data_IF_470513272569
#
_entry.id   IF_470513272569
#
_cell.length_a   1.000
_cell.length_b   1.000
_cell.length_c   1.000
_cell.angle_alpha   90.00
_cell.angle_beta   90.00
_cell.angle_gamma   90.00
#
_symmetry.space_group_name_H-M   'P 1'
#
loop_
_entity.id
_entity.type
_entity.pdbx_description
1 polymer ?
#
# COMPACT_ATOMS: atom_id res chain seq x y z
N UNK A 1 18.09 -20.16 -2.47
CA UNK A 1 17.97 -20.65 -3.82
C UNK A 1 18.84 -20.49 -4.71
N UNK A 2 18.91 -18.85 -4.87
CA UNK A 2 19.99 -18.74 -6.15
C UNK A 2 21.47 -18.92 -5.56
N UNK A 3 21.84 -17.84 -3.99
CA UNK A 3 23.36 -18.12 -3.30
C UNK A 3 23.01 -19.73 -3.24
N UNK A 4 22.46 -20.84 -3.38
CA UNK A 4 23.31 -22.07 -3.27
C UNK A 4 22.99 -23.16 -4.29
N UNK A 5 22.60 -22.31 -5.71
CA UNK A 5 22.16 -23.44 -6.82
C UNK A 5 22.87 -22.29 -7.89
N UNK A 6 23.01 -21.12 -7.93
CA UNK A 6 24.22 -20.66 -9.14
C UNK A 6 25.77 -20.41 -8.63
N UNK A 7 26.36 -20.74 -9.86
CA UNK A 7 27.78 -20.62 -9.57
C UNK A 7 28.55 -19.29 -9.47
N UNK A 8 29.38 -18.61 -8.61
CA UNK A 8 29.53 -17.68 -8.34
C UNK A 8 30.31 -16.37 -9.19
N UNK A 9 30.34 -17.22 -10.60
CA UNK A 9 30.18 -16.47 -11.90
C UNK A 9 29.01 -15.99 -12.18
N UNK A 10 28.11 -16.45 -11.68
CA UNK A 10 26.53 -15.76 -12.35
C UNK A 10 26.22 -14.40 -11.71
N UNK A 11 26.20 -13.34 -12.31
CA UNK A 11 25.16 -12.52 -11.45
C UNK A 11 23.72 -12.42 -11.49
N UNK A 12 23.10 -12.54 -10.33
CA UNK A 12 21.72 -12.81 -9.97
C UNK A 12 21.16 -11.46 -9.37
N UNK A 13 19.81 -10.68 -10.28
CA UNK A 13 19.47 -9.81 -9.82
C UNK A 13 17.55 -10.28 -9.64
N UNK A 14 17.23 -10.41 -8.81
CA UNK A 14 15.91 -10.74 -8.40
C UNK A 14 14.88 -9.32 -9.18
N UNK A 15 13.60 -9.66 -9.44
CA UNK A 15 13.15 -8.43 -10.23
C UNK A 15 11.51 -8.95 -10.28
N UNK A 16 10.42 -8.26 -9.52
CA UNK A 16 9.30 -8.28 -9.64
C UNK A 16 8.50 -6.42 -10.32
N UNK A 17 7.79 -6.76 -11.66
CA UNK A 17 7.25 -5.83 -11.64
C UNK A 17 5.80 -5.76 -11.16
N UNK A 18 5.58 -4.43 -10.50
CA UNK A 18 4.52 -4.14 -9.84
C UNK A 18 2.66 -3.56 -10.75
N UNK A 19 2.84 -4.24 -11.83
CA UNK A 19 1.75 -3.97 -13.00
C UNK A 19 1.14 -5.60 -13.39
N UNK A 20 0.08 -5.53 -13.93
CA UNK A 20 -0.75 -6.90 -14.87
C UNK A 20 -1.41 -7.55 -13.69
N UNK A 21 -1.61 -6.73 -12.66
CA UNK A 21 -2.68 -7.58 -11.83
C UNK A 21 -3.80 -8.18 -12.97
N UNK A 22 -4.13 -9.40 -12.57
CA UNK A 22 -5.38 -9.85 -13.20
C UNK A 22 -5.11 -10.21 -14.66
N UNK A 23 -3.67 -9.87 -15.57
CA UNK A 23 -4.02 -10.92 -17.00
C UNK A 23 -3.53 -12.31 -16.63
N UNK A 24 -3.44 -12.86 -17.45
CA UNK A 24 -3.31 -14.20 -17.97
C UNK A 24 -2.86 -14.84 -19.17
N UNK A 25 -1.85 -14.80 -19.34
CA UNK A 25 -1.94 -15.92 -20.87
C UNK A 25 -1.06 -14.91 -21.65
N UNK A 26 -0.72 -15.37 -23.21
CA UNK A 26 0.15 -14.74 -23.59
C UNK A 26 -0.57 -13.87 -24.75
N UNK A 27 -2.04 -14.17 -25.02
CA UNK A 27 -3.22 -13.25 -25.47
C UNK A 27 -3.29 -11.89 -24.56
N UNK A 28 -2.85 -11.46 -23.36
CA UNK A 28 -3.06 -10.64 -22.46
C UNK A 28 -2.30 -9.84 -22.26
N UNK A 29 -1.08 -9.90 -23.32
CA UNK A 29 -0.17 -9.11 -23.25
C UNK A 29 -0.14 -8.22 -23.93
N UNK A 30 0.09 -6.91 -23.46
CA UNK A 30 -0.14 -5.00 -23.38
C UNK A 30 1.47 -4.76 -23.87
N UNK A 31 1.94 -3.90 -24.81
CA UNK A 31 3.17 -3.42 -25.10
C UNK A 31 3.39 -2.10 -23.99
N UNK A 32 2.26 -1.92 -23.66
CA UNK A 32 2.39 -0.74 -22.39
C UNK A 32 2.44 -0.70 -21.06
N UNK A 33 2.43 -2.40 -20.71
CA UNK A 33 1.95 -3.23 -19.70
C UNK A 33 2.85 -2.47 -18.30
N UNK A 34 4.47 -2.22 -18.45
CA UNK A 34 5.20 -1.72 -17.49
C UNK A 34 5.52 -0.19 -17.57
N UNK A 35 4.51 0.54 -18.80
CA UNK A 35 4.89 2.46 -18.50
C UNK A 35 4.47 2.45 -17.26
N UNK A 36 5.62 2.95 -16.47
CA UNK A 36 5.10 3.88 -15.34
C UNK A 36 5.15 3.25 -14.14
N UNK A 37 5.10 1.61 -14.18
CA UNK A 37 4.83 0.75 -13.13
C UNK A 37 6.64 0.72 -12.44
N UNK A 38 5.83 0.59 -11.15
CA UNK A 38 7.27 0.30 -9.66
C UNK A 38 7.80 -0.81 -10.48
N UNK A 39 9.02 -1.08 -10.20
CA UNK A 39 9.37 -2.29 -10.29
C UNK A 39 10.66 -3.11 -9.60
N UNK A 40 10.35 -3.49 -8.57
CA UNK A 40 10.88 -3.90 -7.15
C UNK A 40 12.31 -4.84 -7.85
N UNK A 41 13.72 -4.33 -7.32
CA UNK A 41 14.45 -5.08 -7.82
C UNK A 41 15.69 -5.54 -6.15
N UNK A 42 15.85 -6.57 -6.34
CA UNK A 42 16.32 -7.62 -4.94
C UNK A 42 17.54 -7.76 -5.28
N UNK A 43 19.32 -7.13 -4.96
CA UNK A 43 20.18 -7.58 -5.47
C UNK A 43 20.89 -7.62 -4.13
N UNK A 44 21.78 -8.90 -4.01
CA UNK A 44 22.13 -9.09 -2.26
C UNK A 44 23.48 -8.04 -3.00
N UNK A 45 24.35 -7.87 -2.04
CA UNK A 45 25.70 -7.21 -1.71
C UNK A 45 26.39 -7.65 -2.47
N UNK A 46 27.00 -8.75 -2.48
CA UNK A 46 27.59 -9.54 -3.60
C UNK A 46 27.94 -9.64 -5.55
N UNK A 47 26.37 -9.26 -5.49
CA UNK A 47 26.05 -8.78 -6.84
C UNK A 47 27.34 -7.85 -7.74
N UNK A 48 27.05 -8.92 -8.82
CA UNK A 48 28.40 -7.66 -9.20
C UNK A 48 27.93 -6.25 -10.28
N UNK A 49 28.06 -5.44 -10.15
CA UNK A 49 27.87 -3.92 -10.28
C UNK A 49 27.34 -3.98 -12.04
N UNK A 50 27.71 -4.41 -12.96
CA UNK A 50 27.52 -5.08 -13.90
C UNK A 50 26.30 -5.48 -14.36
N UNK A 51 25.94 -6.89 -13.20
CA UNK A 51 24.47 -7.09 -13.32
C UNK A 51 23.33 -6.21 -13.20
N UNK A 52 23.45 -5.42 -11.90
CA UNK A 52 22.61 -4.17 -11.66
C UNK A 52 22.40 -3.58 -12.59
N UNK A 53 23.17 -2.92 -13.05
CA UNK A 53 23.24 -1.79 -14.20
C UNK A 53 22.10 -2.67 -15.46
N UNK A 54 22.92 -3.33 -15.79
CA UNK A 54 22.06 -4.17 -16.82
C UNK A 54 20.51 -4.32 -16.75
N UNK A 55 20.60 -4.74 -15.41
CA UNK A 55 19.02 -5.42 -15.06
C UNK A 55 17.87 -3.20 -15.05
N UNK A 56 18.76 -3.24 -14.18
CA UNK A 56 18.24 -1.47 -14.05
C UNK A 56 18.20 -1.10 -15.33
N UNK A 57 18.98 -0.87 -16.59
CA UNK A 57 18.72 -0.36 -17.67
C UNK A 57 17.48 -0.97 -18.67
N UNK A 58 17.38 -1.84 -18.85
CA UNK A 58 16.15 -3.51 -18.76
C UNK A 58 15.26 -2.71 -18.35
N UNK A 59 14.71 -2.49 -17.09
CA UNK A 59 13.97 -2.20 -16.41
C UNK A 59 13.36 -0.63 -16.80
N UNK A 60 14.60 0.19 -17.05
CA UNK A 60 13.85 1.90 -17.44
C UNK A 60 13.85 1.38 -18.96
N UNK A 61 14.27 0.80 -19.63
CA UNK A 61 13.78 0.92 -21.13
C UNK A 61 12.13 0.24 -21.19
N UNK A 62 11.88 -0.59 -20.77
CA UNK A 62 10.80 -1.32 -21.16
C UNK A 62 9.65 0.36 -20.25
N UNK A 63 10.31 1.12 -19.40
CA UNK A 63 9.25 2.16 -19.18
C UNK A 63 8.90 2.55 -17.63
N UNK A 64 9.58 1.46 -17.09
CA UNK A 64 8.96 1.20 -15.82
C UNK A 64 10.04 2.13 -14.41
N UNK A 65 9.95 2.48 -13.39
CA UNK A 65 10.44 3.20 -12.02
C UNK A 65 11.32 1.62 -11.53
N UNK A 66 12.55 1.84 -11.35
CA UNK A 66 12.77 0.26 -10.61
C UNK A 66 13.09 1.07 -9.10
N UNK A 67 13.06 -0.04 -8.06
CA UNK A 67 13.81 0.08 -6.76
C UNK A 67 14.29 -0.49 -6.29
N UNK A 68 14.82 -0.52 -5.29
CA UNK A 68 15.44 -1.62 -4.27
C UNK A 68 14.78 -2.15 -3.39
N UNK A 69 14.71 -3.20 -2.95
CA UNK A 69 14.37 -3.88 -2.16
C UNK A 69 15.32 -4.85 -1.10
N UNK A 70 15.02 -5.35 0.39
CA UNK A 70 15.79 -6.48 0.51
C UNK A 70 15.41 -7.12 0.17
N UNK A 71 15.52 -8.95 0.43
CA UNK A 71 14.66 -9.74 -0.12
C UNK A 71 13.50 -10.48 0.91
N UNK A 72 13.99 -9.92 2.58
CA UNK A 72 12.81 -10.29 3.29
C UNK A 72 11.65 -9.29 3.33
N UNK A 73 12.23 -8.12 3.28
CA UNK A 73 11.42 -6.65 3.03
C UNK A 73 10.56 -6.78 1.92
N UNK A 74 11.11 -7.46 0.67
CA UNK A 74 10.03 -7.91 -0.47
C UNK A 74 9.55 -8.69 -0.17
N UNK A 75 9.00 -9.76 0.64
CA UNK A 75 8.48 -10.75 0.89
C UNK A 75 7.61 -10.72 1.91
N UNK A 76 7.81 -9.18 2.94
CA UNK A 76 6.64 -9.35 3.63
C UNK A 76 5.93 -7.78 2.91
N UNK A 77 6.23 -6.93 2.24
CA UNK A 77 5.58 -5.89 1.40
C UNK A 77 4.87 -6.59 0.65
N UNK A 78 4.91 -8.01 -0.33
CA UNK A 78 4.11 -8.84 -1.05
C UNK A 78 3.17 -9.45 -0.68
N UNK A 79 3.95 -9.74 0.96
CA UNK A 79 2.30 -10.76 1.36
C UNK A 79 1.27 -9.51 1.78
N UNK A 80 1.78 -8.45 2.59
CA UNK A 80 0.83 -7.66 2.71
C UNK A 80 0.00 -7.36 1.87
N UNK A 81 0.52 -6.55 1.04
CA UNK A 81 -0.57 -5.96 -0.43
C UNK A 81 -0.78 -6.24 -1.47
N UNK A 82 -0.12 -7.63 -1.48
CA UNK A 82 -1.10 -8.52 -2.81
C UNK A 82 -1.24 -10.25 -2.00
N UNK A 83 -0.38 -11.05 -1.28
CA UNK A 83 -1.33 -12.29 -0.90
C UNK A 83 -2.71 -12.01 -0.18
N UNK A 84 -2.44 -11.09 1.43
CA UNK A 84 -3.37 -11.08 2.34
C UNK A 84 -4.90 -10.58 1.63
N UNK A 85 -4.82 -9.45 0.69
CA UNK A 85 -6.13 -9.08 -0.09
C UNK A 85 -7.17 -10.13 -0.70
N UNK A 86 -5.79 -11.14 -0.95
CA UNK A 86 -6.57 -12.25 -1.81
C UNK A 86 -6.90 -13.36 -0.62
N UNK A 87 -6.38 -13.41 0.70
CA UNK A 87 -6.95 -14.85 0.93
C UNK A 87 -7.88 -14.21 2.31
N UNK A 88 -8.02 -12.56 2.49
CA UNK A 88 -9.53 -12.07 3.06
C UNK A 88 -10.05 -12.06 2.28
N UNK A 89 -10.76 -11.87 0.73
CA UNK A 89 -11.20 -12.37 -0.19
C UNK A 89 -12.18 -13.82 -0.51
N UNK A 90 -10.79 -14.30 0.28
CA UNK A 90 -11.14 -15.99 0.19
C UNK A 90 -11.94 -16.60 1.68
N UNK A 91 -11.58 -15.53 2.76
CA UNK A 91 -11.91 -16.07 3.96
C UNK A 91 -13.34 -15.57 4.01
N UNK A 92 -13.57 -14.50 3.31
CA UNK A 92 -14.82 -13.24 3.64
C UNK A 92 -16.10 -14.48 2.94
N UNK A 93 -15.62 -14.73 1.68
CA UNK A 93 -16.77 -15.79 0.96
C UNK A 93 -16.69 -16.72 1.58
N UNK A 94 -15.75 -17.52 1.98
CA UNK A 94 -15.64 -18.99 2.90
C UNK A 94 -16.52 -18.79 4.37
N UNK A 95 -16.34 -17.74 5.14
CA UNK A 95 -17.48 -17.63 5.83
C UNK A 95 -19.01 -17.53 5.74
N UNK A 96 -19.46 -16.83 4.68
CA UNK A 96 -20.89 -15.92 4.54
C UNK A 96 -21.27 -17.23 3.84
N UNK A 97 -20.78 -18.23 2.87
CA UNK A 97 -21.27 -19.12 1.65
C UNK A 97 -21.13 -20.62 2.81
N UNK A 98 -20.83 -20.42 4.37
CA UNK A 98 -20.74 -21.11 5.16
C UNK A 98 -22.36 -21.19 5.76
N UNK A 99 -22.65 -19.86 5.92
CA UNK A 99 -24.10 -20.11 6.67
C UNK A 99 -24.87 -20.09 6.17
N UNK A 100 -26.10 -20.97 7.18
CA UNK A 100 -27.10 -21.42 6.63
C UNK A 100 -28.04 -20.42 5.71
N UNK A 101 -27.85 -18.89 6.07
CA UNK A 101 -28.55 -18.06 6.00
C UNK A 101 -28.31 -17.34 4.27
N UNK A 102 -27.48 -18.11 3.76
CA UNK A 102 -26.27 -17.64 2.57
C UNK A 102 -27.52 -17.09 1.59
N UNK A 103 -28.81 -17.92 1.30
CA UNK A 103 -29.33 -17.46 0.58
C UNK A 103 -29.82 -16.25 0.81
N UNK A 104 -29.70 -15.64 1.42
CA UNK A 104 -30.61 -14.47 2.25
C UNK A 104 -29.67 -13.37 2.11
N UNK A 105 -28.50 -13.87 2.45
CA UNK A 105 -27.32 -12.77 2.69
C UNK A 105 -27.08 -12.30 1.55
N UNK A 106 -27.08 -13.19 0.60
CA UNK A 106 -26.18 -13.01 -1.06
C UNK A 106 -27.38 -12.00 -1.60
N UNK A 107 -28.49 -11.80 -0.90
CA UNK A 107 -29.35 -10.77 -1.78
C UNK A 107 -29.08 -9.63 -1.49
N UNK A 108 -28.46 -9.07 -0.63
CA UNK A 108 -28.02 -7.86 0.42
C UNK A 108 -26.87 -7.61 -0.59
N UNK A 109 -25.91 -8.41 -1.15
CA UNK A 109 -24.50 -8.16 -1.37
C UNK A 109 -24.57 -7.19 -2.55
N UNK A 110 -23.92 -5.83 -2.13
CA UNK A 110 -24.01 -4.86 -2.74
C UNK A 110 -22.86 -4.65 -3.33
N UNK A 111 -22.13 -3.54 -4.14
CA UNK A 111 -20.74 -3.09 -5.11
C UNK A 111 -19.79 -2.89 -3.96
N UNK A 112 -20.05 -2.73 -2.50
CA UNK A 112 -18.92 -3.26 -1.82
C UNK A 112 -18.38 -4.61 -1.02
N UNK A 113 -19.75 -5.09 -1.55
CA UNK A 113 -19.61 -6.70 -0.96
C UNK A 113 -18.69 -7.02 -2.06
N UNK A 114 -19.29 -6.85 -3.76
CA UNK A 114 -18.90 -7.85 -4.47
C UNK A 114 -16.96 -7.04 -4.70
N UNK A 115 -16.44 -5.82 -4.44
CA UNK A 115 -15.17 -5.39 -4.71
C UNK A 115 -14.18 -5.84 -3.63
N UNK A 116 -15.00 -6.14 -2.28
CA UNK A 116 -14.07 -7.01 -1.04
C UNK A 116 -13.89 -8.46 -1.69
N UNK A 117 -14.88 -8.97 -2.31
CA UNK A 117 -15.01 -10.23 -2.47
C UNK A 117 -14.33 -10.90 -4.18
N UNK A 118 -13.76 -9.64 -5.04
CA UNK A 118 -13.42 -10.15 -6.25
C UNK A 118 -12.52 -10.69 -6.20
N UNK A 119 -11.61 -10.75 -5.61
CA UNK A 119 -10.55 -11.88 -5.45
C UNK A 119 -10.81 -13.19 -5.33
N UNK A 120 -11.67 -13.78 -4.60
CA UNK A 120 -11.96 -14.89 -4.18
C UNK A 120 -12.49 -15.95 -5.78
N UNK A 121 -12.63 -14.92 -6.85
CA UNK A 121 -12.48 -15.56 -8.52
C UNK A 121 -11.48 -15.89 -8.84
N UNK A 122 -10.45 -15.63 -8.22
CA UNK A 122 -9.14 -15.73 -8.36
C UNK A 122 -9.25 -17.65 -8.81
N UNK A 123 -7.80 -18.44 -9.82
CA UNK A 123 -7.95 -19.72 -9.43
C UNK A 123 -7.64 -20.04 -8.26
N UNK A 124 -7.74 -20.99 -8.13
CA UNK A 124 -7.06 -21.40 -6.32
C UNK A 124 -5.81 -22.17 -6.68
N UNK A 125 -5.53 -22.39 -8.23
CA UNK A 125 -4.05 -23.03 -8.29
C UNK A 125 -3.00 -21.62 -7.84
N UNK A 126 -3.34 -20.73 -8.50
CA UNK A 126 -2.59 -19.63 -7.92
C UNK A 126 -2.63 -19.11 -6.88
N UNK A 127 -3.43 -18.93 -6.01
CA UNK A 127 -3.02 -18.86 -4.54
C UNK A 127 -2.23 -19.44 -3.45
N UNK A 128 -2.65 -20.88 -3.80
CA UNK A 128 -1.93 -21.87 -3.17
C UNK A 128 -0.08 -21.67 -3.62
N UNK A 129 -0.22 -21.25 -5.27
CA UNK A 129 1.37 -21.06 -5.41
C UNK A 129 1.44 -19.90 -4.60
N UNK A 130 0.53 -18.89 -4.41
CA UNK A 130 1.57 -18.12 -3.47
C UNK A 130 1.29 -18.35 -2.24
N UNK A 131 1.25 -18.94 -1.68
CA UNK A 131 0.42 -19.61 -0.22
C UNK A 131 2.28 -20.44 -0.09
N UNK A 132 2.27 -21.17 -0.92
CA UNK A 132 3.90 -21.90 -0.97
C UNK A 132 5.25 -21.22 -1.56
N UNK A 133 5.02 -19.92 -1.88
CA UNK A 133 6.47 -19.51 -1.99
C UNK A 133 6.50 -18.42 -1.07
N UNK A 134 5.75 -17.74 0.01
CA UNK A 134 5.90 -16.80 1.11
C UNK A 134 4.96 -17.42 2.53
N UNK A 135 4.71 -18.59 2.85
CA UNK A 135 4.24 -19.23 3.92
C UNK A 135 4.41 -18.04 5.23
N UNK A 136 5.43 -17.88 5.52
CA UNK A 136 5.68 -17.21 7.15
C UNK A 136 5.29 -15.77 6.88
N UNK A 137 5.33 -14.98 6.20
CA UNK A 137 4.95 -13.54 5.74
C UNK A 137 3.83 -13.44 5.60
N UNK A 138 3.25 -14.66 5.29
CA UNK A 138 1.23 -14.47 4.67
C UNK A 138 0.69 -14.92 6.06
N UNK A 139 1.51 -15.68 6.85
CA UNK A 139 0.90 -16.25 8.25
C UNK A 139 1.20 -15.32 9.26
N UNK A 140 2.22 -13.99 9.36
CA UNK A 140 2.05 -12.93 10.14
C UNK A 140 1.39 -12.01 9.89
N UNK A 141 1.08 -11.46 8.16
CA UNK A 141 -0.04 -10.40 8.16
C UNK A 141 -1.51 -11.42 8.84
N UNK A 142 -2.01 -12.40 8.35
CA UNK A 142 -2.87 -13.01 8.59
C UNK A 142 -2.95 -12.73 9.89
N UNK A 143 -1.64 -13.04 10.82
CA UNK A 143 -2.08 -12.87 12.38
C UNK A 143 -1.97 -11.40 12.92
N UNK A 144 -1.40 -10.44 12.36
CA UNK A 144 -1.80 -8.80 12.21
C UNK A 144 -3.29 -8.16 12.22
N UNK A 145 -3.78 -8.75 11.02
CA UNK A 145 -5.17 -8.81 10.56
C UNK A 145 -5.95 -8.96 11.52
N UNK A 146 -6.23 -10.68 12.41
CA UNK A 146 -6.55 -11.39 12.72
C UNK A 146 -6.84 -10.09 14.62
N UNK A 147 -5.58 -9.67 14.98
CA UNK A 147 -5.55 -8.74 16.23
C UNK A 147 -6.48 -7.46 15.83
N UNK A 148 -6.11 -6.66 14.62
CA UNK A 148 -7.11 -5.46 13.76
C UNK A 148 -8.66 -5.87 14.50
N UNK A 149 -8.93 -6.74 13.13
CA UNK A 149 -10.56 -7.75 13.89
C UNK A 149 -10.96 -7.59 15.08
N UNK A 150 -9.83 -8.73 15.97
CA UNK A 150 -10.53 -8.62 17.59
C UNK A 150 -10.31 -6.97 18.55
N UNK A 151 -9.71 -6.11 18.01
CA UNK A 151 -9.98 -4.97 18.48
C UNK A 151 -10.84 -4.13 17.81
N UNK A 152 -11.43 -3.94 17.00
CA UNK A 152 -12.56 -3.48 16.22
C UNK A 152 -13.67 -4.13 16.96
N UNK A 153 -13.44 -5.73 17.13
CA UNK A 153 -14.81 -6.35 17.80
C UNK A 153 -15.12 -5.69 18.96
N UNK A 154 -13.53 -5.76 20.03
CA UNK A 154 -13.64 -5.55 21.32
C UNK A 154 -14.17 -3.96 21.22
N UNK A 155 -14.01 -2.88 20.32
CA UNK A 155 -14.26 -1.21 20.58
C UNK A 155 -15.97 -1.65 20.40
N UNK A 156 -16.33 -2.37 19.34
CA UNK A 156 -17.83 -2.84 19.22
C UNK A 156 -18.70 -2.65 20.02
N UNK A 157 -18.19 -4.24 20.74
CA UNK A 157 -19.03 -4.27 22.01
C UNK A 157 -19.29 -3.33 23.16
N UNK A 158 -18.06 -2.52 23.22
CA UNK A 158 -17.86 -1.55 24.07
C UNK A 158 -18.22 -0.20 23.69
N UNK A 159 -18.62 -0.26 22.60
CA UNK A 159 -18.74 1.29 21.88
C UNK A 159 -19.88 2.06 22.83
N UNK A 160 -20.19 3.15 23.54
CA UNK A 160 -21.50 3.88 24.20
C UNK A 160 -22.13 4.93 22.92
N UNK A 161 -23.29 4.53 23.09
CA UNK A 161 -24.19 5.38 22.07
C UNK A 161 -23.64 6.89 21.91
N UNK A 162 -22.84 7.74 22.93
CA UNK A 162 -23.51 9.18 23.31
C UNK A 162 -21.66 9.74 23.27
N UNK A 163 -20.62 8.92 22.93
CA UNK A 163 -19.48 9.26 22.66
C UNK A 163 -18.88 9.15 21.28
N UNK A 164 -19.00 10.40 20.84
CA UNK A 164 -19.03 10.58 19.08
C UNK A 164 -17.68 10.58 18.75
N UNK A 165 -16.55 10.65 20.29
CA UNK A 165 -14.89 10.49 19.43
C UNK A 165 -14.21 9.78 20.48
N UNK A 166 -14.77 8.18 21.02
CA UNK A 166 -14.48 7.13 21.17
C UNK A 166 -13.55 6.19 20.83
N UNK A 167 -12.73 5.29 21.57
CA UNK A 167 -12.09 4.08 20.48
C UNK A 167 -12.28 3.64 19.59
N UNK A 168 -13.88 3.31 18.85
CA UNK A 168 -13.95 2.42 17.69
C UNK A 168 -14.14 4.13 16.32
N UNK A 169 -14.31 5.06 17.00
CA UNK A 169 -14.50 6.17 15.71
C UNK A 169 -12.82 6.71 15.79
N UNK A 170 -11.83 7.19 17.01
CA UNK A 170 -10.58 6.91 16.36
C UNK A 170 -9.91 5.87 15.79
N UNK A 171 -10.30 4.44 15.78
CA UNK A 171 -9.61 3.69 15.02
C UNK A 171 -10.27 3.90 13.37
N UNK A 172 -11.82 4.25 13.07
CA UNK A 172 -11.98 4.14 11.72
C UNK A 172 -11.52 5.50 11.37
N UNK A 173 -11.30 6.49 11.67
CA UNK A 173 -10.46 8.05 11.41
C UNK A 173 -9.10 7.43 10.88
N UNK A 174 -8.24 6.91 12.08
CA UNK A 174 -6.61 6.46 11.71
C UNK A 174 -6.94 5.99 9.89
N UNK A 175 -7.35 4.88 10.09
CA UNK A 175 -7.72 4.08 8.52
C UNK A 175 -8.33 4.79 7.83
N UNK A 176 -9.03 5.52 7.90
CA UNK A 176 -9.66 6.50 6.85
C UNK A 176 -8.29 7.51 6.35
N UNK A 177 -7.69 7.96 7.28
CA UNK A 177 -6.38 9.10 7.26
C UNK A 177 -5.47 8.36 6.35
N UNK A 178 -5.00 7.11 6.80
CA UNK A 178 -4.41 6.55 6.48
C UNK A 178 -4.73 6.05 4.50
N UNK A 179 -5.72 5.74 4.31
CA UNK A 179 -6.10 5.63 3.33
C UNK A 179 -6.34 6.70 1.71
N UNK A 180 -6.82 7.86 2.69
CA UNK A 180 -6.35 9.10 2.37
C UNK A 180 -5.19 9.82 1.93
N UNK A 181 -4.45 9.19 2.72
CA UNK A 181 -2.43 9.56 2.11
C UNK A 181 -2.35 9.05 1.49
N UNK A 182 -2.52 7.67 1.43
CA UNK A 182 -2.13 6.61 0.64
C UNK A 182 -2.44 6.78 -1.43
N UNK A 183 -4.04 7.54 -1.14
CA UNK A 183 -4.43 8.16 -2.51
C UNK A 183 -3.90 8.93 -2.96
N UNK A 184 -3.99 9.99 -2.06
CA UNK A 184 -3.21 11.25 -2.25
C UNK A 184 -1.71 11.12 -2.96
N UNK A 185 -0.87 9.86 -2.76
CA UNK A 185 0.23 10.06 -2.78
C UNK A 185 1.27 10.12 -1.84
N UNK A 186 1.03 10.74 -0.73
CA UNK A 186 1.61 11.50 -0.17
C UNK A 186 2.35 10.34 0.61
N UNK A 187 4.02 9.99 0.65
CA UNK A 187 4.52 8.72 1.24
C UNK A 187 4.55 9.09 2.68
N UNK A 188 4.51 8.24 3.65
CA UNK A 188 4.87 8.38 5.05
C UNK A 188 5.94 8.66 5.26
N UNK A 189 7.21 9.01 4.03
CA UNK A 189 8.51 8.96 4.88
C UNK A 189 8.87 10.18 3.36
N UNK A 190 8.36 11.28 3.49
CA UNK A 190 8.33 12.36 2.69
C UNK A 190 9.66 12.64 3.35
N UNK A 191 11.15 12.68 3.33
CA UNK A 191 12.18 13.38 3.32
C UNK A 191 12.04 14.75 3.22
N UNK A 192 12.29 15.41 3.94
CA UNK A 192 11.52 17.42 3.61
C UNK A 192 12.43 17.67 2.84
N UNK A 193 11.75 17.71 1.52
CA UNK A 193 12.31 18.79 0.55
C UNK A 193 12.43 20.29 1.47
N UNK A 194 13.24 20.75 1.24
CA UNK A 194 13.35 21.91 1.86
C UNK A 194 13.05 22.85 0.57
N UNK A 195 11.67 23.75 1.06
CA UNK A 195 11.26 24.54 0.10
C UNK A 195 12.24 25.54 -0.10
N UNK A 196 13.20 25.91 -0.89
CA UNK A 196 14.05 26.89 -1.80
C UNK A 196 12.72 28.39 -1.91
N UNK A 197 12.76 29.33 -0.95
CA UNK A 197 12.03 30.35 -1.16
C UNK A 197 11.71 30.73 -2.59
N UNK A 198 10.83 31.53 -3.03
CA UNK A 198 10.90 31.89 -4.16
C UNK A 198 11.10 33.28 -4.31
N UNK A 199 11.67 33.70 -5.16
CA UNK A 199 12.19 35.50 -5.02
C UNK A 199 11.58 35.92 -4.47
N UNK A 200 10.00 36.30 -4.61
CA UNK A 200 9.31 36.95 -4.11
C UNK A 200 9.24 36.90 -2.54
N UNK A 201 9.41 35.41 -2.45
CA UNK A 201 9.47 35.50 -0.49
C UNK A 201 10.87 35.83 0.32
N UNK A 202 12.01 35.60 -0.85
CA UNK A 202 13.36 36.10 -0.31
C UNK A 202 13.32 37.86 -0.28
N UNK A 203 12.87 38.66 -1.11
CA UNK A 203 12.99 39.68 -1.30
C UNK A 203 11.73 40.24 -0.10
N UNK A 204 10.76 40.13 0.24
CA UNK A 204 10.01 39.73 1.73
C UNK A 204 10.77 39.67 2.89
N UNK A 205 11.48 39.08 2.66
CA UNK A 205 12.27 38.76 3.97
C UNK A 205 13.56 39.55 4.30
N UNK A 206 13.63 40.52 3.56
CA UNK A 206 14.76 41.51 3.55
C UNK A 206 14.14 42.26 3.92
N UNK A 207 12.85 42.89 3.62
CA UNK A 207 12.15 43.98 3.57
C UNK A 207 11.84 44.13 5.19
N UNK A 208 10.77 42.86 5.74
CA UNK A 208 10.66 42.69 7.00
C UNK A 208 10.57 42.28 8.05
N UNK A 209 12.25 41.16 7.92
CA UNK A 209 13.09 40.82 8.80
C UNK A 209 12.22 39.39 8.86
N UNK A 210 13.37 38.20 9.19
CA UNK A 210 12.72 36.68 8.93
C UNK A 210 11.29 36.94 10.44
N UNK A 211 11.08 37.59 11.18
CA UNK A 211 10.35 37.38 12.15
C UNK A 211 8.93 37.82 11.69
N UNK A 212 8.96 39.20 11.50
CA UNK A 212 7.80 40.01 11.17
C UNK A 212 7.13 39.21 9.64
N UNK A 213 8.20 38.63 8.40
CA UNK A 213 7.53 38.24 7.62
C UNK A 213 6.83 36.60 7.86
N UNK A 214 6.87 35.76 8.76
CA UNK A 214 6.63 34.60 9.10
C UNK A 214 5.65 35.10 9.38
N UNK A 215 5.23 36.24 10.56
CA UNK A 215 3.79 36.41 11.39
C UNK A 215 2.74 36.87 10.08
N UNK A 216 3.09 37.28 9.32
CA UNK A 216 2.27 37.92 7.93
C UNK A 216 2.00 37.10 7.31
N UNK A 217 3.12 36.50 6.74
CA UNK A 217 2.64 35.06 5.81
C UNK A 217 1.90 33.93 6.35
N UNK A 218 1.98 33.40 7.85
CA UNK A 218 1.10 32.31 8.41
C UNK A 218 -0.55 33.41 8.60
N UNK A 219 -0.57 34.62 8.67
CA UNK A 219 -2.07 35.40 9.01
C UNK A 219 -2.65 35.63 7.02
N UNK A 220 -1.73 35.48 6.06
CA UNK A 220 -2.53 35.77 4.86
C UNK A 220 -2.50 34.10 4.27
N UNK A 221 -2.16 32.60 5.17
CA UNK A 221 -2.31 31.86 4.23
C UNK A 221 -3.61 31.54 4.53
N UNK A 222 -4.37 31.22 3.86
CA UNK A 222 -6.13 30.80 3.62
C UNK A 222 -5.69 29.31 4.56
N UNK A 223 -6.59 28.99 5.73
CA UNK A 223 -7.13 27.61 6.56
C UNK A 223 -7.27 26.65 5.24
N UNK A 224 -6.01 26.12 4.53
CA UNK A 224 -6.19 25.24 3.47
C UNK A 224 -6.55 23.70 4.50
N UNK A 225 -8.00 23.46 4.10
CA UNK A 225 -8.50 22.00 5.23
C UNK A 225 -7.77 21.09 4.05
N UNK A 226 -6.51 20.07 4.88
CA UNK A 226 -5.92 18.87 4.27
C UNK A 226 -7.17 17.87 4.22
N UNK A 227 -6.86 17.51 2.96
CA UNK A 227 -7.84 16.48 2.74
C UNK A 227 -7.49 15.08 2.50
N UNK A 228 -6.17 15.09 3.51
CA UNK A 228 -6.00 13.60 4.24
C UNK A 228 -6.61 13.97 5.33
N UNK A 229 -6.96 14.86 5.72
CA UNK A 229 -7.52 14.78 7.63
C UNK A 229 -8.76 14.53 7.35
N UNK A 230 -9.13 14.48 8.38
CA UNK A 230 -10.83 13.33 8.81
C UNK A 230 -11.71 14.59 9.12
N UNK A 231 -12.99 15.22 8.53
CA UNK A 231 -13.29 16.17 8.78
C UNK A 231 -14.45 15.78 10.36
N UNK A 232 -13.31 16.07 11.65
CA UNK A 232 -14.56 15.95 12.83
C UNK A 232 -15.67 17.00 12.68
N UNK A 233 -16.59 16.20 12.66
CA UNK A 233 -17.75 17.62 12.98
C UNK A 233 -17.47 17.64 14.55
N UNK A 234 -17.38 19.00 14.78
CA UNK A 234 -17.48 19.95 15.98
C UNK A 234 -18.68 19.71 16.53
N UNK A 235 -19.28 19.29 17.74
CA UNK A 235 -20.84 19.15 17.76
C UNK A 235 -21.13 20.92 18.35
N UNK A 236 -21.76 21.35 17.64
CA UNK A 236 -22.56 22.58 18.16
C UNK A 236 -23.34 22.38 18.91
#
# INVERSE_FOLDING_TARGET
WAEELLPASVGFVGGHPLAGAGLSGAESAVPTLFQSARYALVAPPATPPSAVKTVVTLVEDIGAKPFFVDKEEHDSYVAAAGHLPAIISTALMSALARSPSWREISRFASDEFRDLSRLASVDPEVTVGLCRTNPDMIIYWISQLIGELEDLRAMIDHESRDDSDGPLMNALVAAWEARARWTAGIDPVAFPRQEIPTAGEGMLQLFLGSALSRRAMSAMRPEKTDPTQYPRRTRR
#
